data_IF_945356470827
#
_entry.id   IF_945356470827
#
_cell.length_a   1.000
_cell.length_b   1.000
_cell.length_c   1.000
_cell.angle_alpha   90.00
_cell.angle_beta   90.00
_cell.angle_gamma   90.00
#
_symmetry.space_group_name_H-M   'P 1'
#
loop_
_entity.id
_entity.type
_entity.pdbx_description
1 polymer ?
#
# COMPACT_ATOMS: atom_id res chain seq x y z
N UNK A 1 4.19 -20.74 -18.54
CA UNK A 1 4.27 -21.11 -17.73
C UNK A 1 4.00 -19.49 -16.79
N UNK A 2 2.65 -19.19 -16.34
CA UNK A 2 2.02 -18.77 -15.57
C UNK A 2 0.75 -18.87 -15.11
N UNK A 3 0.71 -19.72 -14.28
CA UNK A 3 -0.66 -20.12 -13.20
C UNK A 3 -0.53 -20.81 -12.16
N UNK A 4 0.36 -21.41 -11.86
CA UNK A 4 1.09 -22.26 -10.62
C UNK A 4 1.88 -21.21 -9.29
N UNK A 5 2.46 -20.16 -9.75
CA UNK A 5 2.71 -19.14 -8.77
C UNK A 5 1.63 -18.01 -7.97
N UNK A 6 0.45 -17.49 -8.70
CA UNK A 6 -0.08 -16.86 -8.33
C UNK A 6 -0.87 -17.53 -7.14
N UNK A 7 -1.15 -19.00 -7.65
CA UNK A 7 -1.44 -20.08 -6.15
C UNK A 7 -0.67 -20.07 -5.12
N UNK A 8 0.44 -19.91 -5.45
CA UNK A 8 1.75 -19.78 -4.46
C UNK A 8 1.55 -18.49 -3.50
N UNK A 9 0.94 -17.31 -4.03
CA UNK A 9 0.43 -16.39 -3.07
C UNK A 9 -0.89 -16.09 -2.55
N UNK A 10 -1.69 -16.86 -3.45
CA UNK A 10 -3.05 -17.15 -2.69
C UNK A 10 -2.86 -18.36 -0.94
N UNK A 11 -1.90 -19.31 -1.83
CA UNK A 11 -1.71 -20.11 -0.28
C UNK A 11 -1.51 -19.58 0.83
N UNK A 12 -0.79 -18.91 0.89
CA UNK A 12 0.18 -17.82 1.70
C UNK A 12 -1.14 -16.89 2.06
N UNK A 13 -2.10 -16.09 1.25
CA UNK A 13 -3.10 -15.39 1.87
C UNK A 13 -4.35 -16.55 2.85
N UNK A 14 -4.50 -17.46 2.05
CA UNK A 14 -5.64 -18.49 3.13
C UNK A 14 -5.17 -18.91 4.12
N UNK A 15 -3.57 -19.35 4.37
CA UNK A 15 -2.86 -19.23 5.45
C UNK A 15 -2.40 -18.30 6.63
N UNK A 16 -2.59 -17.20 6.23
CA UNK A 16 -2.69 -15.99 6.58
C UNK A 16 -4.03 -15.43 7.57
N UNK A 17 -4.69 -15.85 6.68
CA UNK A 17 -6.69 -15.82 7.34
C UNK A 17 -6.94 -17.25 8.30
N UNK A 18 -6.01 -18.01 7.89
CA UNK A 18 -6.59 -19.32 9.00
C UNK A 18 -6.24 -19.03 10.50
N UNK A 19 -7.34 -19.16 11.26
CA UNK A 19 -7.07 -18.74 12.85
C UNK A 19 -6.25 -19.96 13.28
N UNK A 20 -5.11 -19.43 13.49
CA UNK A 20 -3.77 -20.56 14.68
C UNK A 20 -4.68 -21.07 15.44
N UNK A 21 -4.54 -22.09 15.69
CA UNK A 21 -4.66 -23.04 17.04
C UNK A 21 -3.35 -22.90 18.72
N UNK A 22 -3.84 -21.87 19.35
CA UNK A 22 -3.18 -21.86 20.91
C UNK A 22 -3.10 -20.86 21.15
N UNK A 23 -3.52 -20.59 22.52
CA UNK A 23 -3.40 -18.87 23.20
C UNK A 23 -2.47 -18.79 24.29
N UNK A 24 -2.06 -17.45 22.46
CA UNK A 24 -1.50 -16.37 23.38
C UNK A 24 -2.45 -15.79 22.59
N UNK A 25 -2.93 -14.37 23.27
CA UNK A 25 -4.09 -13.51 22.74
C UNK A 25 -3.02 -12.54 22.16
N UNK A 26 -2.29 -12.55 21.06
CA UNK A 26 -2.33 -12.30 20.02
C UNK A 26 -3.56 -11.31 18.93
N UNK A 27 -3.98 -9.92 19.70
CA UNK A 27 -4.92 -9.21 19.22
C UNK A 27 -4.68 -9.61 17.32
N UNK A 28 -5.80 -10.21 16.32
CA UNK A 28 -5.69 -10.77 15.04
C UNK A 28 -5.75 -9.20 14.56
N UNK A 29 -5.03 -8.95 13.34
CA UNK A 29 -4.74 -7.89 12.86
C UNK A 29 -6.22 -7.53 12.61
N UNK A 30 -7.06 -6.39 12.47
CA UNK A 30 -8.29 -5.68 12.19
C UNK A 30 -8.24 -5.40 11.12
N UNK A 31 -7.16 -4.65 10.77
CA UNK A 31 -6.78 -3.60 9.79
C UNK A 31 -6.02 -4.40 8.45
N UNK A 32 -6.67 -4.62 7.40
CA UNK A 32 -5.98 -5.23 5.71
C UNK A 32 -5.91 -3.76 5.39
N UNK A 33 -4.25 -3.62 4.89
CA UNK A 33 -4.05 -2.56 3.95
C UNK A 33 -3.31 -3.51 2.35
N UNK A 34 -4.01 -3.15 1.58
CA UNK A 34 -3.98 -3.98 -0.09
C UNK A 34 -3.00 -2.94 -0.51
N UNK A 35 -1.64 -3.10 -0.82
CA UNK A 35 -0.65 -2.11 -1.71
C UNK A 35 -0.16 -2.82 -2.65
N UNK A 36 -0.33 -1.73 -3.97
CA UNK A 36 0.08 -1.95 -5.02
C UNK A 36 1.38 -0.93 -5.33
N UNK A 37 2.30 -1.65 -6.61
CA UNK A 37 3.11 -0.70 -6.63
C UNK A 37 4.54 -0.87 -6.01
N UNK A 38 4.71 -2.58 -5.37
CA UNK A 38 6.12 -2.88 -4.70
C UNK A 38 6.76 -3.31 -5.90
N UNK A 39 8.18 -3.55 -5.96
CA UNK A 39 8.67 -3.70 -7.09
C UNK A 39 8.57 -5.52 -7.47
N UNK A 40 8.45 -6.74 -6.85
CA UNK A 40 7.66 -7.56 -7.54
C UNK A 40 6.41 -8.03 -7.23
N UNK A 41 5.48 -7.16 -7.48
CA UNK A 41 4.08 -7.19 -7.25
C UNK A 41 3.82 -8.27 -6.14
N UNK A 42 3.06 -8.74 -6.20
CA UNK A 42 2.07 -10.08 -5.02
C UNK A 42 3.54 -10.39 -4.47
N UNK A 43 4.47 -10.75 -4.99
CA UNK A 43 5.45 -11.28 -3.94
C UNK A 43 6.19 -10.69 -3.16
N UNK A 44 5.97 -9.25 -3.12
CA UNK A 44 7.12 -8.33 -3.19
C UNK A 44 7.29 -8.67 -1.37
N UNK A 45 8.26 -8.40 -0.97
CA UNK A 45 8.49 -8.00 1.02
C UNK A 45 7.44 -6.83 0.62
N UNK A 46 6.71 -7.01 2.33
CA UNK A 46 5.79 -5.53 2.54
C UNK A 46 6.49 -4.71 4.03
N UNK A 47 7.60 -5.21 4.11
CA UNK A 47 8.28 -4.71 5.42
C UNK A 47 8.69 -2.90 4.75
N UNK A 48 9.13 -2.91 3.85
CA UNK A 48 9.25 -1.41 3.75
C UNK A 48 8.03 -0.71 4.08
N UNK A 49 6.55 -0.73 3.92
CA UNK A 49 5.07 -0.72 4.05
C UNK A 49 4.99 -0.61 5.46
N UNK A 50 5.29 -1.67 6.39
CA UNK A 50 5.40 -1.93 7.72
C UNK A 50 6.12 -1.06 8.62
N UNK A 51 7.13 -0.70 7.84
CA UNK A 51 8.46 0.27 8.56
C UNK A 51 7.83 1.65 8.01
N UNK A 52 7.42 2.05 6.99
CA UNK A 52 6.47 3.30 6.98
C UNK A 52 5.22 3.71 8.16
N UNK A 53 4.71 2.46 8.12
CA UNK A 53 3.05 2.51 8.88
C UNK A 53 4.11 3.08 10.77
N UNK A 54 4.89 1.92 10.65
CA UNK A 54 5.81 2.25 12.35
C UNK A 54 6.51 3.78 12.26
N UNK A 55 7.08 4.26 11.14
CA UNK A 55 7.79 5.66 11.48
C UNK A 55 6.70 6.94 11.16
N UNK A 56 5.10 6.49 10.95
CA UNK A 56 4.52 7.28 10.99
C UNK A 56 3.47 7.32 12.16
N UNK A 57 3.24 6.45 13.02
CA UNK A 57 2.95 6.28 14.32
C UNK A 57 3.89 7.11 15.45
N UNK A 58 5.13 6.92 15.25
CA UNK A 58 6.16 7.72 16.17
C UNK A 58 6.59 9.16 15.35
N UNK A 59 6.10 9.06 14.44
CA UNK A 59 5.51 10.92 13.65
C UNK A 59 4.45 11.30 14.83
N UNK A 60 3.83 10.65 15.63
CA UNK A 60 2.27 10.78 16.02
C UNK A 60 1.09 11.26 15.07
N UNK A 61 1.27 10.22 14.09
CA UNK A 61 0.29 10.26 12.96
C UNK A 61 -1.37 8.99 14.05
N UNK A 62 -2.05 9.89 14.36
CA UNK A 62 -2.72 9.01 15.34
C UNK A 62 -3.60 8.18 14.84
N UNK A 63 -4.30 8.05 13.33
CA UNK A 63 -4.79 7.55 12.17
C UNK A 63 -4.42 6.32 12.33
N UNK A 64 -3.09 5.94 12.43
CA UNK A 64 -2.72 4.99 12.37
C UNK A 64 -2.59 3.68 13.15
N UNK A 65 -2.72 4.80 14.58
CA UNK A 65 -3.04 3.74 15.55
C UNK A 65 -1.88 2.72 15.88
N UNK A 66 -1.90 1.47 16.26
CA UNK A 66 -1.24 0.55 16.60
C UNK A 66 -0.51 0.05 15.12
N UNK A 67 0.70 -0.32 14.49
CA UNK A 67 1.23 -0.66 13.74
C UNK A 67 0.91 -2.05 13.69
N UNK A 68 0.61 -3.23 14.72
CA UNK A 68 0.69 -4.42 15.25
C UNK A 68 -0.29 -5.13 14.24
N UNK A 69 -1.67 -3.85 14.41
CA UNK A 69 -2.60 -4.14 14.41
C UNK A 69 -3.37 -4.38 12.52
N UNK A 70 -2.18 -3.48 11.78
CA UNK A 70 -2.25 -3.79 10.88
C UNK A 70 -2.01 -5.33 9.77
N UNK A 71 -2.50 -5.60 8.52
CA UNK A 71 -2.10 -6.65 8.04
C UNK A 71 -1.78 -6.08 6.58
N UNK A 72 -0.20 -6.03 5.94
CA UNK A 72 -0.16 -5.49 4.96
C UNK A 72 -0.38 -6.80 4.01
N UNK A 73 -0.65 -6.79 2.60
CA UNK A 73 -0.83 -7.53 1.40
C UNK A 73 -0.30 -6.88 0.43
N UNK A 74 0.91 -6.80 0.07
CA UNK A 74 1.47 -6.71 -1.94
C UNK A 74 0.23 -7.72 -2.49
N UNK A 75 0.01 -6.48 -3.80
CA UNK A 75 -1.08 -6.71 -4.76
C UNK A 75 -0.19 -6.98 -6.14
N UNK A 76 -0.42 -7.22 -7.12
CA UNK A 76 -0.16 -6.89 -8.38
C UNK A 76 -1.62 -6.36 -9.51
N UNK A 77 -1.15 -5.56 -9.84
CA UNK A 77 -2.21 -4.21 -10.28
C UNK A 77 -3.09 -5.33 -11.70
N UNK A 78 -2.32 -6.44 -11.86
CA UNK A 78 -3.11 -6.82 -13.23
C UNK A 78 -3.79 -8.79 -12.57
N UNK A 79 -4.10 -8.11 -11.19
CA UNK A 79 -4.37 -9.61 -10.60
C UNK A 79 -6.27 -9.93 -10.99
N UNK A 80 -6.07 -10.93 -10.89
CA UNK A 80 -7.91 -11.03 -11.50
C UNK A 80 -8.79 -11.09 -10.21
N UNK A 81 -8.21 -10.80 -9.78
CA UNK A 81 -8.74 -10.94 -8.23
C UNK A 81 -9.02 -9.31 -7.69
N UNK A 82 -8.21 -8.46 -8.45
CA UNK A 82 -8.79 -6.70 -7.81
C UNK A 82 -10.12 -6.49 -7.95
N UNK A 83 -10.78 -6.69 -8.76
CA UNK A 83 -12.60 -5.80 -8.62
C UNK A 83 -12.86 -6.75 -7.71
N UNK A 84 -12.85 -7.84 -7.62
CA UNK A 84 -13.46 -8.71 -6.27
C UNK A 84 -12.46 -8.28 -4.81
N UNK A 85 -11.75 -7.51 -4.69
CA UNK A 85 -11.12 -7.05 -3.66
C UNK A 85 -11.25 -6.09 -3.03
N UNK A 86 -11.32 -4.96 -4.39
CA UNK A 86 -11.81 -3.29 -4.11
C UNK A 86 -13.44 -3.19 -4.17
N UNK A 87 -14.02 -4.24 -4.12
CA UNK A 87 -15.22 -4.73 -3.21
C UNK A 87 -15.39 -4.53 -2.07
N UNK A 88 -14.33 -5.25 -1.62
CA UNK A 88 -14.69 -5.96 0.04
C UNK A 88 -13.71 -5.06 0.70
N UNK A 89 -12.29 -4.57 0.70
CA UNK A 89 -11.66 -3.88 1.02
C UNK A 89 -11.40 -2.47 1.12
N UNK A 90 -11.54 -1.57 1.93
CA UNK A 90 -11.68 -0.14 2.48
C UNK A 90 -10.26 0.57 2.21
N UNK A 91 -8.77 -0.32 2.46
CA UNK A 91 -8.32 0.51 2.89
C UNK A 91 -6.89 -0.06 1.56
N UNK A 92 -6.43 0.94 0.39
CA UNK A 92 -6.07 0.48 -0.03
C UNK A 92 -4.39 1.93 -0.33
N UNK A 93 -3.28 1.14 -0.56
CA UNK A 93 -1.62 2.10 -0.72
C UNK A 93 -1.11 1.79 -2.01
N UNK A 94 -0.51 2.74 -2.58
CA UNK A 94 0.21 2.97 -3.57
C UNK A 94 1.91 2.71 -3.13
N UNK A 95 2.72 1.46 -3.06
CA UNK A 95 4.22 2.10 -2.83
C UNK A 95 4.87 2.75 -4.00
N UNK A 96 5.78 4.01 -3.61
CA UNK A 96 6.53 4.60 -4.19
C UNK A 96 8.01 4.57 -3.77
N UNK A 97 8.72 4.20 -4.31
CA UNK A 97 9.83 4.33 -4.36
C UNK A 97 11.11 5.56 -4.43
N UNK A 98 11.46 5.79 -3.78
CA UNK A 98 12.85 7.02 -4.07
C UNK A 98 13.61 7.65 -5.23
N UNK A 99 13.50 6.68 -5.97
CA UNK A 99 14.13 6.60 -7.24
C UNK A 99 13.10 6.62 -8.35
N UNK A 100 13.58 6.65 -9.79
CA UNK A 100 13.35 7.14 -11.05
C UNK A 100 12.29 5.79 -11.12
N UNK A 101 12.93 4.42 -11.23
CA UNK A 101 12.46 3.15 -11.62
C UNK A 101 10.89 3.13 -10.67
N UNK A 102 11.04 3.25 -9.28
CA UNK A 102 9.74 3.75 -8.29
C UNK A 102 8.87 4.40 -8.98
N UNK A 103 9.24 5.55 -9.13
CA UNK A 103 7.98 6.27 -10.17
C UNK A 103 7.76 5.89 -11.56
N UNK A 104 8.37 5.80 -12.08
CA UNK A 104 8.07 5.03 -13.40
C UNK A 104 7.16 3.66 -13.01
N UNK A 105 7.48 3.08 -12.23
CA UNK A 105 6.65 1.76 -11.65
C UNK A 105 5.19 1.93 -11.37
N UNK A 106 5.09 3.45 -10.00
CA UNK A 106 4.02 3.57 -9.41
C UNK A 106 3.02 4.33 -10.79
N UNK A 107 3.47 5.10 -11.97
CA UNK A 107 2.54 5.71 -12.94
C UNK A 107 2.26 4.22 -13.43
N UNK A 108 3.29 3.61 -14.13
CA UNK A 108 2.60 2.21 -14.40
C UNK A 108 1.69 1.88 -14.18
N UNK A 109 1.67 1.33 -12.50
CA UNK A 109 0.65 1.00 -11.49
C UNK A 109 -0.62 1.63 -11.50
N UNK A 110 -0.76 2.59 -11.86
CA UNK A 110 -1.87 3.97 -11.48
C UNK A 110 -2.70 4.06 -13.36
N UNK A 111 -2.21 3.69 -14.19
CA UNK A 111 -2.22 3.64 -15.78
C UNK A 111 -3.51 2.38 -16.11
N UNK A 112 -2.00 0.71 -15.07
CA UNK A 112 -3.09 -0.43 -14.95
C UNK A 112 -4.58 -0.56 -14.35
N UNK A 113 -4.31 0.08 -13.02
CA UNK A 113 -5.25 0.40 -12.04
C UNK A 113 -6.44 0.59 -12.63
N UNK A 114 -6.08 2.36 -13.41
CA UNK A 114 -7.45 2.84 -14.35
C UNK A 114 -8.16 2.42 -15.27
N UNK A 115 -7.44 0.91 -15.64
CA UNK A 115 -8.41 0.62 -16.57
C UNK A 115 -9.20 -0.53 -15.85
N UNK A 116 -9.58 -0.84 -14.59
CA UNK A 116 -10.40 -1.69 -14.10
C UNK A 116 -11.56 -0.90 -13.54
N UNK A 117 -12.88 -1.01 -13.91
CA UNK A 117 -13.99 -0.14 -13.42
C UNK A 117 -14.25 -0.16 -11.98
N UNK A 118 -14.03 -1.01 -11.33
CA UNK A 118 -14.48 -0.77 -10.13
C UNK A 118 -12.55 -0.38 -9.27
N UNK A 119 -11.71 -0.42 -9.99
CA UNK A 119 -11.13 -0.26 -9.10
C UNK A 119 -10.95 1.10 -7.70
N UNK A 120 -10.22 1.16 -6.85
CA UNK A 120 -10.07 2.02 -5.22
C UNK A 120 -9.78 3.18 -5.83
N UNK A 121 -10.78 4.89 -6.23
CA UNK A 121 -10.13 5.68 -6.55
C UNK A 121 -9.40 6.74 -5.39
N UNK A 122 -9.05 6.02 -4.29
CA UNK A 122 -8.36 6.39 -3.39
C UNK A 122 -7.45 5.93 -2.91
N UNK A 123 -6.30 6.15 -2.85
CA UNK A 123 -5.17 5.37 -2.41
C UNK A 123 -4.22 5.86 -1.43
N UNK A 124 -3.94 5.57 -0.16
CA UNK A 124 -2.56 5.97 0.99
C UNK A 124 -1.07 5.63 -0.40
N UNK A 125 -0.55 7.06 -0.65
CA UNK A 125 0.70 7.01 -0.47
C UNK A 125 1.80 6.62 0.22
N UNK A 126 2.29 5.62 -0.13
CA UNK A 126 3.39 5.14 1.22
C UNK A 126 4.52 5.32 0.56
N UNK A 127 5.60 5.68 1.19
CA UNK A 127 6.82 6.21 0.49
C UNK A 127 8.29 5.74 1.81
N UNK A 128 9.36 5.60 0.94
CA UNK A 128 10.62 5.69 1.97
C UNK A 128 10.77 7.21 2.30
N UNK A 129 11.74 7.54 3.78
CA UNK A 129 11.88 8.42 3.73
C UNK A 129 12.67 9.26 3.09
N UNK A 130 11.89 10.52 2.83
CA UNK A 130 12.76 11.43 1.76
C UNK A 130 13.36 12.37 2.45
N UNK A 131 14.39 12.76 1.83
CA UNK A 131 14.95 14.07 1.98
C UNK A 131 15.20 15.22 0.97
N UNK A 132 14.34 15.27 0.33
CA UNK A 132 14.10 16.34 -0.85
C UNK A 132 13.01 15.92 -1.88
N UNK A 133 12.36 14.78 -2.46
CA UNK A 133 11.75 14.39 -3.47
C UNK A 133 9.81 15.21 -3.04
N UNK A 134 9.91 15.98 -2.61
CA UNK A 134 8.27 16.68 -2.91
C UNK A 134 7.63 17.33 -3.74
N UNK A 135 8.85 17.54 -4.51
CA UNK A 135 8.11 17.79 -6.18
C UNK A 135 7.97 16.45 -6.93
N UNK A 136 8.45 15.65 -7.00
CA UNK A 136 8.32 14.19 -7.77
C UNK A 136 7.05 13.74 -7.09
N UNK A 137 6.77 13.65 -6.22
CA UNK A 137 5.64 13.02 -5.45
C UNK A 137 4.18 13.84 -5.88
N UNK A 138 4.85 15.32 -5.48
CA UNK A 138 3.45 15.89 -6.27
C UNK A 138 3.29 16.07 -7.37
N UNK A 139 4.05 15.92 -8.48
CA UNK A 139 3.82 15.76 -9.93
C UNK A 139 3.29 14.10 -9.97
N UNK A 140 3.66 13.15 -9.34
CA UNK A 140 2.67 11.62 -9.43
C UNK A 140 1.22 11.84 -8.99
N UNK A 141 1.35 12.96 -7.55
CA UNK A 141 -0.90 12.35 -7.32
C UNK A 141 -1.15 13.39 -8.27
N UNK A 142 -0.61 14.62 -8.87
CA UNK A 142 -1.06 15.54 -9.58
C UNK A 142 -1.86 14.48 -10.98
N UNK A 143 -0.59 14.13 -11.50
CA UNK A 143 -0.90 12.52 -12.59
C UNK A 143 -1.93 12.02 -12.55
N UNK A 144 -1.86 11.63 -11.41
CA UNK A 144 -3.30 10.53 -10.68
C UNK A 144 -4.18 10.77 -10.71
N UNK A 145 -4.35 11.97 -10.64
CA UNK A 145 -5.60 13.12 -10.17
C UNK A 145 -6.51 13.21 -11.55
N UNK A 146 -5.44 13.98 -12.50
CA UNK A 146 -5.76 14.67 -14.07
C UNK A 146 -5.86 13.49 -14.81
N UNK A 147 -4.97 12.45 -15.17
CA UNK A 147 -5.38 11.51 -15.60
C UNK A 147 -6.02 10.16 -15.68
N UNK A 148 -6.28 9.94 -14.49
CA UNK A 148 -6.71 8.77 -13.79
C UNK A 148 -8.13 8.88 -12.75
N UNK A 149 -8.18 9.66 -12.38
CA UNK A 149 -8.96 10.06 -11.78
C UNK A 149 -8.71 9.11 -10.18
N UNK A 150 -7.37 9.37 -9.66
CA UNK A 150 -7.34 8.86 -8.56
C UNK A 150 -6.26 9.84 -7.98
N UNK A 151 -7.14 9.79 -6.58
CA UNK A 151 -6.40 10.90 -5.10
C UNK A 151 -5.58 9.62 -4.76
N UNK A 152 -4.77 9.96 -4.51
CA UNK A 152 -3.15 9.84 -3.81
C UNK A 152 -3.11 10.72 -2.85
N UNK A 153 -3.78 9.96 -1.54
CA UNK A 153 -3.58 10.61 -0.35
C UNK A 153 -2.40 10.55 0.30
N UNK A 154 -1.71 11.56 0.65
CA UNK A 154 -0.33 11.90 1.17
C UNK A 154 -0.51 12.45 2.71
N UNK A 155 0.45 11.74 3.41
CA UNK A 155 0.30 12.05 4.80
C UNK A 155 2.08 12.91 5.10
N UNK A 156 0.86 14.49 5.27
CA UNK A 156 1.96 15.57 5.46
C UNK A 156 3.15 15.24 6.44
N UNK A 157 4.24 15.95 5.92
CA UNK A 157 5.44 16.00 7.27
C UNK A 157 5.04 16.75 8.00
N UNK A 158 4.34 16.32 9.58
CA UNK A 158 4.71 17.37 10.49
C UNK A 158 5.87 18.32 10.79
N UNK A 159 6.01 19.16 10.55
CA UNK A 159 6.98 19.99 11.41
C UNK A 159 6.95 19.77 12.35
N UNK A 160 7.75 19.80 13.09
CA UNK A 160 8.67 19.97 14.43
C UNK A 160 7.69 20.52 14.70
N UNK A 161 6.82 20.90 15.83
CA UNK A 161 6.76 22.39 16.73
C UNK A 161 7.67 22.60 17.55
N UNK A 162 8.14 23.55 16.77
CA UNK A 162 9.06 24.60 18.15
C UNK A 162 8.97 24.47 19.53
N UNK A 163 9.20 24.13 20.27
CA UNK A 163 8.61 24.30 21.67
C UNK A 163 9.50 25.90 21.67
N UNK A 164 8.49 26.60 21.84
CA UNK A 164 8.82 27.97 22.56
C UNK A 164 9.92 27.99 24.13
#
# INVERSE_FOLDING_TARGET
MSQTDQAAGLRRWAEAMAPAPGPVHETPPSRVLLTLGLPEGADSDVAPVMRALCRWQAQGQSWVGDPSAWRVVALDVESPHLSALASQQKRWALWVDDDAEGFRRAYRTLKGLARHPAAPRRLLMVHPPLLSGAGLLGNLRDAASHFFDIQLVMIGFTKPRKRL
#
